data_IF_318674302730
#
_entry.id   IF_318674302730
#
_cell.length_a   1.000
_cell.length_b   1.000
_cell.length_c   1.000
_cell.angle_alpha   90.00
_cell.angle_beta   90.00
_cell.angle_gamma   90.00
#
_symmetry.space_group_name_H-M   'P 1'
#
loop_
_entity.id
_entity.type
_entity.pdbx_description
1 polymer ?
#
# COMPACT_ATOMS: atom_id res chain seq x y z
N UNK A 1 -27.18 -12.18 -7.36
CA UNK A 1 -26.15 -12.05 -6.32
C UNK A 1 -25.17 -10.65 -6.74
N UNK A 2 -25.46 -9.06 -5.96
CA UNK A 2 -24.38 -8.06 -6.66
C UNK A 2 -23.03 -8.49 -5.52
N UNK A 3 -21.90 -7.83 -6.25
CA UNK A 3 -20.69 -8.12 -5.67
C UNK A 3 -20.81 -6.26 -4.65
N UNK A 4 -20.52 -6.82 -3.71
CA UNK A 4 -20.24 -5.73 -2.36
C UNK A 4 -19.30 -5.06 -3.05
N UNK A 5 -18.87 -3.17 -2.79
CA UNK A 5 -18.16 -2.45 -3.30
C UNK A 5 -16.76 -2.77 -2.24
N UNK A 6 -15.64 -2.96 -3.46
CA UNK A 6 -14.32 -3.12 -2.54
C UNK A 6 -14.02 -1.68 -1.50
N UNK A 7 -14.15 -2.71 -0.18
CA UNK A 7 -13.65 -1.70 1.04
C UNK A 7 -12.41 -1.95 1.47
N UNK A 8 -12.41 -1.15 2.88
CA UNK A 8 -10.72 -1.38 3.42
C UNK A 8 -10.68 -2.41 4.01
N UNK A 9 -11.16 -3.28 4.45
CA UNK A 9 -11.61 -4.98 5.37
C UNK A 9 -11.17 -5.73 4.08
N UNK A 10 -11.82 -5.72 3.01
CA UNK A 10 -10.96 -6.03 1.45
C UNK A 10 -9.48 -5.93 1.03
N UNK A 11 -9.17 -4.49 1.34
CA UNK A 11 -8.22 -4.24 1.26
C UNK A 11 -6.80 -4.79 1.80
N UNK A 12 -7.19 -4.83 3.31
CA UNK A 12 -6.06 -5.62 4.64
C UNK A 12 -6.15 -7.13 4.40
N UNK A 13 -7.16 -7.37 4.17
CA UNK A 13 -7.37 -9.03 3.69
C UNK A 13 -6.07 -9.27 2.24
N UNK A 14 -6.70 -8.99 2.00
CA UNK A 14 -6.05 -9.23 0.34
C UNK A 14 -4.20 -9.03 0.25
N UNK A 15 -3.80 -7.61 1.28
CA UNK A 15 -2.14 -7.36 1.85
C UNK A 15 -1.94 -8.42 2.74
N UNK A 16 -2.36 -8.61 3.30
CA UNK A 16 -2.26 -9.57 4.75
C UNK A 16 -1.87 -10.77 3.86
N UNK A 17 -3.08 -11.63 3.00
CA UNK A 17 -2.66 -13.25 2.28
C UNK A 17 -1.78 -12.58 1.09
N UNK A 18 -1.27 -11.43 0.64
CA UNK A 18 -0.25 -11.38 -0.38
C UNK A 18 1.57 -11.31 0.10
N UNK A 19 1.34 -10.85 1.65
CA UNK A 19 2.46 -11.00 2.03
C UNK A 19 2.96 -12.27 2.70
N UNK A 20 1.47 -13.35 3.16
CA UNK A 20 1.98 -14.35 3.71
C UNK A 20 2.29 -15.36 2.53
N UNK A 21 1.51 -15.25 1.70
CA UNK A 21 2.07 -16.11 -0.20
C UNK A 21 3.38 -15.54 0.12
N UNK A 22 3.70 -14.62 -0.55
CA UNK A 22 4.89 -13.93 -0.38
C UNK A 22 5.85 -14.54 -0.34
N UNK A 23 6.06 -14.42 1.79
CA UNK A 23 6.69 -15.13 2.60
C UNK A 23 7.19 -16.45 2.79
N UNK A 24 5.73 -17.60 2.39
CA UNK A 24 5.76 -19.12 2.66
C UNK A 24 6.83 -19.54 2.05
N UNK A 25 7.80 -20.30 2.58
CA UNK A 25 8.43 -21.18 2.29
C UNK A 25 10.41 -20.31 1.97
N UNK A 26 10.29 -19.24 2.35
CA UNK A 26 11.79 -18.42 2.03
C UNK A 26 12.11 -18.36 3.46
N UNK A 27 13.21 -18.28 3.49
CA UNK A 27 14.57 -18.34 4.30
C UNK A 27 14.49 -17.26 5.57
N UNK A 28 13.43 -15.77 4.96
CA UNK A 28 13.67 -14.95 5.89
C UNK A 28 12.08 -15.09 5.94
N UNK A 29 11.28 -16.13 5.70
CA UNK A 29 9.44 -15.77 6.26
C UNK A 29 9.94 -14.99 7.92
N UNK A 30 10.31 -15.54 8.59
CA UNK A 30 9.51 -15.04 10.40
C UNK A 30 10.21 -13.69 10.06
N UNK A 31 11.44 -13.27 9.87
CA UNK A 31 11.98 -11.88 9.50
C UNK A 31 11.00 -10.62 9.10
N UNK A 32 10.39 -11.66 7.57
CA UNK A 32 9.45 -11.06 6.94
C UNK A 32 8.12 -10.41 7.39
N UNK A 33 7.80 -11.34 8.08
CA UNK A 33 6.16 -11.51 8.90
C UNK A 33 6.28 -10.57 10.41
N UNK A 34 7.53 -10.48 10.68
CA UNK A 34 7.58 -9.65 11.65
C UNK A 34 7.84 -7.90 11.67
N UNK A 35 8.78 -7.79 10.30
CA UNK A 35 9.26 -6.24 9.88
C UNK A 35 7.68 -5.91 9.29
N UNK A 36 6.81 -7.00 8.11
CA UNK A 36 5.76 -6.41 7.38
C UNK A 36 4.58 -6.87 8.36
N UNK A 37 4.33 -6.54 9.67
CA UNK A 37 3.43 -7.19 10.47
C UNK A 37 1.88 -6.23 9.51
N UNK A 38 0.70 -7.16 10.59
CA UNK A 38 -0.66 -6.27 9.77
C UNK A 38 -0.79 -4.94 9.99
N UNK A 39 -0.23 -4.50 11.44
CA UNK A 39 0.00 -3.28 11.68
C UNK A 39 0.31 -2.41 10.52
N UNK A 40 1.70 -2.75 10.07
CA UNK A 40 2.50 -1.91 8.79
C UNK A 40 1.65 -2.29 7.52
N UNK A 41 0.86 -3.23 7.29
CA UNK A 41 -0.16 -3.53 6.24
C UNK A 41 -1.52 -2.57 6.41
N UNK A 42 -1.52 -2.25 7.76
CA UNK A 42 -2.67 -1.67 7.78
C UNK A 42 -2.43 -0.14 7.33
N UNK A 43 -0.86 0.87 8.16
CA UNK A 43 -0.44 2.01 7.73
C UNK A 43 -0.28 2.29 6.12
N UNK A 44 0.34 1.18 5.66
CA UNK A 44 0.57 1.69 4.14
C UNK A 44 -0.66 1.39 3.25
N UNK A 45 -1.84 0.80 3.78
CA UNK A 45 -3.04 0.63 2.86
C UNK A 45 -3.88 2.11 3.48
N UNK A 46 -3.41 2.41 4.42
CA UNK A 46 -4.15 3.98 4.75
C UNK A 46 -3.21 4.92 4.20
N UNK A 47 -1.80 4.72 4.35
CA UNK A 47 -1.18 6.05 3.29
C UNK A 47 -1.65 5.83 2.06
N UNK A 48 -1.67 4.88 1.15
CA UNK A 48 -2.01 4.87 -0.49
C UNK A 48 -3.72 5.77 -0.13
N UNK A 49 -4.49 5.09 0.46
CA UNK A 49 -5.76 5.76 0.51
C UNK A 49 -5.58 7.20 0.87
N UNK A 50 -4.75 7.69 2.12
CA UNK A 50 -4.35 9.31 2.56
C UNK A 50 -3.97 10.20 0.99
N UNK A 51 -3.07 9.31 0.21
CA UNK A 51 -2.47 10.26 -0.93
C UNK A 51 -3.70 10.31 -2.26
N UNK A 52 -4.64 9.25 -1.80
CA UNK A 52 -5.86 9.70 -3.17
C UNK A 52 -7.19 9.87 -2.30
N UNK A 53 -7.10 11.30 -1.43
CA UNK A 53 -8.34 11.68 -0.79
C UNK A 53 -9.18 11.11 0.41
N UNK A 54 -8.04 9.83 0.86
CA UNK A 54 -8.77 9.23 1.72
C UNK A 54 -10.12 8.06 1.58
N UNK A 55 -10.52 8.21 0.14
CA UNK A 55 -10.85 6.91 -0.34
C UNK A 55 -10.67 5.85 -1.02
N UNK A 56 -10.67 4.87 0.15
CA UNK A 56 -10.27 3.60 0.08
C UNK A 56 -10.33 2.54 -0.91
N UNK A 57 -11.02 3.36 -1.98
CA UNK A 57 -12.06 2.26 -3.38
C UNK A 57 -11.42 2.95 -4.15
N UNK A 58 -10.01 3.62 -4.32
CA UNK A 58 -9.01 4.58 -5.87
C UNK A 58 -8.49 3.52 -6.07
N UNK A 59 -7.36 2.58 -5.04
CA UNK A 59 -6.15 1.90 -5.55
C UNK A 59 -5.86 0.80 -4.62
N UNK A 60 -6.80 -0.32 -5.08
CA UNK A 60 -6.11 -1.86 -5.03
C UNK A 60 -4.63 -2.40 -5.48
N UNK A 61 -4.87 -1.80 -6.68
CA UNK A 61 -3.49 -2.23 -7.25
C UNK A 61 -2.38 -1.85 -7.04
N UNK A 62 -2.45 0.06 -6.68
CA UNK A 62 -1.20 1.20 -6.65
C UNK A 62 -0.96 0.35 -5.01
N UNK A 63 -1.57 0.11 -4.33
CA UNK A 63 -1.33 -0.46 -2.89
C UNK A 63 -0.50 -1.84 -2.94
N UNK A 64 -0.84 -3.19 -3.26
CA UNK A 64 -0.19 -3.88 -3.57
C UNK A 64 0.79 -3.78 -4.46
N UNK A 65 1.05 -3.22 -5.55
CA UNK A 65 2.34 -2.50 -6.30
C UNK A 65 3.57 -2.08 -4.83
N UNK A 66 3.02 -1.54 -4.46
CA UNK A 66 4.01 -0.89 -3.27
C UNK A 66 4.12 -1.96 -2.24
N UNK A 67 3.13 -2.75 -1.80
CA UNK A 67 3.53 -3.76 -0.89
C UNK A 67 4.45 -4.85 -1.43
N UNK A 68 3.82 -5.13 -2.76
CA UNK A 68 5.27 -6.09 -3.03
C UNK A 68 6.53 -5.37 -3.97
N UNK A 69 6.98 -4.35 -4.85
CA UNK A 69 8.01 -4.32 -5.49
C UNK A 69 8.93 -2.93 -4.53
N UNK A 70 7.73 -1.91 -3.37
CA UNK A 70 8.52 -1.32 -2.87
C UNK A 70 8.90 -1.54 -1.23
N UNK A 71 8.19 -2.67 -0.73
CA UNK A 71 8.39 -3.17 0.81
C UNK A 71 9.01 -4.66 0.79
N UNK A 72 8.12 -5.93 0.48
CA UNK A 72 8.55 -6.93 0.23
C UNK A 72 10.07 -7.20 0.00
N UNK A 73 9.99 -7.01 -1.74
CA UNK A 73 11.22 -7.10 -2.38
C UNK A 73 12.69 -6.69 -1.69
N UNK A 74 12.13 -5.20 -0.85
CA UNK A 74 13.53 -4.78 -0.19
C UNK A 74 13.72 -5.29 1.32
N UNK A 75 12.80 -6.36 2.21
CA UNK A 75 12.66 -6.70 3.33
C UNK A 75 13.76 -7.71 2.86
N UNK A 76 13.26 -8.58 2.04
CA UNK A 76 14.01 -10.21 1.18
C UNK A 76 15.00 -9.74 1.03
N UNK A 77 15.36 -8.71 -0.13
CA UNK A 77 16.79 -8.29 -0.36
C UNK A 77 17.85 -8.04 0.34
N UNK A 78 17.58 -6.84 1.31
CA UNK A 78 18.17 -6.46 2.54
C UNK A 78 17.71 -6.16 4.22
N UNK A 79 19.04 -7.38 4.64
CA UNK A 79 18.25 -7.65 5.99
C UNK A 79 18.50 -6.55 7.22
N UNK A 80 19.02 -5.68 6.78
CA UNK A 80 19.03 -4.31 7.74
C UNK A 80 17.97 -3.33 6.90
N UNK A 81 16.66 -3.84 6.40
CA UNK A 81 15.67 -2.66 5.91
C UNK A 81 15.00 -2.69 6.98
N UNK A 82 14.39 -1.74 7.43
CA UNK A 82 13.38 -1.89 8.12
C UNK A 82 12.76 -0.65 7.18
N UNK A 83 11.22 -1.04 6.89
CA UNK A 83 10.17 0.29 5.93
C UNK A 83 10.23 1.21 6.87
N UNK A 84 9.59 1.25 8.28
CA UNK A 84 9.15 1.89 9.07
C UNK A 84 10.18 3.63 8.74
N UNK A 85 11.10 2.67 8.79
CA UNK A 85 12.48 3.84 9.12
C UNK A 85 13.17 4.38 7.28
N UNK A 86 12.85 3.44 7.12
CA UNK A 86 13.75 3.78 5.33
C UNK A 86 12.64 3.91 4.07
N UNK A 87 12.00 3.54 4.59
CA UNK A 87 11.05 4.05 3.57
C UNK A 87 10.09 5.32 3.34
N UNK A 88 9.96 6.22 2.60
CA UNK A 88 8.97 6.98 2.16
C UNK A 88 7.99 6.80 0.80
N UNK A 89 7.15 6.32 1.45
CA UNK A 89 5.56 6.46 0.43
C UNK A 89 5.53 7.48 -0.28
N UNK A 90 6.16 7.22 -1.88
CA UNK A 90 5.80 8.17 -2.61
C UNK A 90 5.07 7.70 -3.91
N UNK A 91 3.79 8.80 -4.52
CA UNK A 91 2.79 8.11 -5.03
C UNK A 91 3.31 9.13 -6.19
N UNK A 92 3.70 8.66 -7.67
CA UNK A 92 4.11 9.17 -8.54
C UNK A 92 2.35 9.14 -9.76
N UNK A 93 2.29 10.28 -10.39
CA UNK A 93 1.33 10.08 -11.14
C UNK A 93 1.81 9.43 -12.46
N UNK A 94 2.83 8.76 -12.67
CA UNK A 94 2.96 7.74 -13.97
C UNK A 94 2.65 6.33 -13.38
N UNK A 95 2.23 6.34 -12.03
CA UNK A 95 1.97 4.96 -11.59
C UNK A 95 0.31 4.75 -11.89
N UNK A 96 -0.38 5.81 -11.44
CA UNK A 96 -2.05 6.34 -11.54
C UNK A 96 -2.39 6.48 -12.92
N UNK A 97 -4.07 5.44 -12.70
CA UNK A 97 -5.06 5.78 -13.45
C UNK A 97 -4.71 7.24 -13.76
N UNK A 98 -5.73 7.61 -14.51
CA UNK A 98 -6.68 8.88 -14.73
C UNK A 98 -7.68 9.52 -13.52
N UNK A 99 -8.26 7.87 -12.94
CA UNK A 99 -8.81 8.15 -11.65
C UNK A 99 -8.29 8.24 -10.91
N UNK A 100 -7.22 7.14 -10.79
CA UNK A 100 -6.67 7.41 -9.28
C UNK A 100 -6.18 9.16 -9.14
N UNK A 101 -5.26 9.39 -10.06
CA UNK A 101 -4.78 11.06 -10.25
C UNK A 101 -5.98 12.07 -10.14
N UNK A 102 -7.23 11.64 -10.31
CA UNK A 102 -8.56 12.71 -10.14
C UNK A 102 -8.60 12.97 -8.90
N UNK A 103 -8.59 11.87 -8.21
CA UNK A 103 -9.17 11.21 -6.53
C UNK A 103 -8.14 12.07 -6.05
N UNK A 104 -6.45 11.84 -6.19
CA UNK A 104 -5.78 12.73 -5.52
C UNK A 104 -5.54 14.00 -5.57
N UNK A 105 -5.78 14.88 -6.44
CA UNK A 105 -5.88 16.18 -7.02
C UNK A 105 -7.06 16.84 -6.35
N UNK A 106 -7.72 16.18 -6.57
CA UNK A 106 -9.47 16.62 -5.53
C UNK A 106 -9.15 17.62 -4.56
N UNK A 107 -7.75 16.74 -3.68
CA UNK A 107 -7.06 17.29 -2.53
C UNK A 107 -6.38 18.80 -2.24
N UNK A 108 -5.78 18.68 -3.16
CA UNK A 108 -4.47 19.43 -3.60
C UNK A 108 -5.33 21.29 -3.82
N UNK A 109 -6.20 21.00 -4.48
CA UNK A 109 -6.85 22.27 -4.81
C UNK A 109 -7.80 23.24 -3.88
N UNK A 110 -6.91 23.23 -2.01
CA UNK A 110 -7.36 24.04 -1.05
C UNK A 110 -6.56 25.10 -1.16
N UNK A 111 -5.32 25.24 -2.19
CA UNK A 111 -4.31 26.26 -2.49
C UNK A 111 -4.83 27.37 -3.60
N UNK A 112 -5.96 27.27 -3.70
CA UNK A 112 -6.32 28.24 -4.38
C UNK A 112 -6.97 29.84 -3.38
N UNK A 113 -6.09 30.70 -3.39
CA UNK A 113 -6.70 32.11 -2.81
C UNK A 113 -7.49 32.66 -3.88
N UNK A 114 -8.53 32.93 -3.34
CA UNK A 114 -9.60 33.94 -4.31
C UNK A 114 -9.33 35.12 -3.93
#
# INVERSE_FOLDING_TARGET
>A
IRLAAFDQGALLEVGRKVRDLYAEGRAGEARLRGVVDDLYVEQLARAVAGGLGGKVGVAPRLFLKKLVADVLDRVDLHESFDPRQHYQLTLADSEMTVNERAAASATSVDDIEL
#
